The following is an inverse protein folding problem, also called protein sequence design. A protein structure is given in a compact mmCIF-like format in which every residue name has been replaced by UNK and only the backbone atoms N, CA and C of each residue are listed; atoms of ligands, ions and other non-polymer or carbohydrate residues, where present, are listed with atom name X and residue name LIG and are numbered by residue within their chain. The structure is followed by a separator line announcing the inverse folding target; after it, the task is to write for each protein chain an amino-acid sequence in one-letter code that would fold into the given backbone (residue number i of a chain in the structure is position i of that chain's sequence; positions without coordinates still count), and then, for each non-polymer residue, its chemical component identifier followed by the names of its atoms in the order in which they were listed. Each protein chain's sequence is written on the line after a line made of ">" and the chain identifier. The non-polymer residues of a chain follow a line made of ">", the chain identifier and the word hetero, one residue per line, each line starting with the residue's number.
data_IF_734392375340
#
_entry.id   IF_734392375340
#
_cell.length_a   1.000
_cell.length_b   1.000
_cell.length_c   1.000
_cell.angle_alpha   90.00
_cell.angle_beta   90.00
_cell.angle_gamma   90.00
#
_symmetry.space_group_name_H-M   'P 1'
#
loop_
_entity.id
_entity.type
_entity.pdbx_description
1 polymer ?
#
# COMPACT_ATOMS: atom_id res chain seq x y z
N UNK A 1 6.78 22.92 9.18
CA UNK A 1 6.91 22.74 7.66
C UNK A 1 7.76 21.74 7.12
N UNK A 2 9.15 21.83 7.50
CA UNK A 2 10.25 21.26 7.30
C UNK A 2 10.02 19.70 7.17
N UNK A 3 9.91 19.20 8.66
CA UNK A 3 9.80 17.72 8.51
C UNK A 3 8.43 17.04 8.08
N UNK A 4 7.05 18.02 7.91
CA UNK A 4 6.04 17.61 6.59
C UNK A 4 6.54 17.70 5.93
N UNK A 5 7.18 18.41 4.65
CA UNK A 5 7.95 18.21 3.88
C UNK A 5 8.69 17.12 3.25
N UNK A 6 9.60 17.05 4.36
CA UNK A 6 10.38 15.62 4.52
C UNK A 6 9.54 14.14 4.39
N UNK A 7 8.02 13.94 5.03
CA UNK A 7 7.36 13.10 5.37
C UNK A 7 6.87 12.79 4.10
N UNK A 8 6.35 13.78 3.43
CA UNK A 8 5.25 13.70 2.21
C UNK A 8 6.27 13.69 0.64
N UNK A 9 7.31 13.73 0.85
CA UNK A 9 8.65 13.29 0.11
C UNK A 9 8.73 11.88 0.09
N UNK A 10 8.65 11.44 1.45
CA UNK A 10 9.08 9.60 2.10
C UNK A 10 7.72 9.52 1.39
N UNK A 11 6.53 9.41 1.46
CA UNK A 11 5.45 9.33 1.01
C UNK A 11 5.70 9.12 -0.39
N UNK A 12 5.63 10.36 -1.29
CA UNK A 12 5.47 10.31 -2.59
C UNK A 12 6.51 9.16 -2.97
N UNK A 13 7.33 8.91 -2.38
CA UNK A 13 8.68 7.74 -3.03
C UNK A 13 7.92 6.33 -2.31
N UNK A 14 7.25 6.03 -1.17
CA UNK A 14 6.83 5.08 -1.00
C UNK A 14 5.25 4.79 -1.87
N UNK A 15 4.89 5.79 -2.61
CA UNK A 15 3.24 5.58 -3.58
C UNK A 15 4.07 4.59 -4.86
N UNK A 16 5.16 5.50 -4.95
CA UNK A 16 6.17 5.71 -6.26
C UNK A 16 6.54 4.06 -6.58
N UNK A 17 6.83 3.54 -5.31
CA UNK A 17 7.59 2.22 -5.81
C UNK A 17 6.61 1.31 -5.66
N UNK A 18 4.95 1.37 -4.75
CA UNK A 18 4.01 0.55 -4.96
C UNK A 18 3.69 0.35 -6.52
N UNK A 19 3.53 2.08 -7.08
CA UNK A 19 3.19 1.78 -8.95
C UNK A 19 4.05 0.78 -8.90
N UNK A 20 5.44 1.18 -8.99
CA UNK A 20 6.42 0.30 -10.06
C UNK A 20 6.09 -1.18 -9.59
N UNK A 21 6.36 -1.40 -8.19
CA UNK A 21 6.06 -3.30 -7.84
C UNK A 21 4.48 -3.40 -8.61
N UNK A 22 3.69 -3.09 -8.50
CA UNK A 22 2.69 -3.94 -9.19
C UNK A 22 2.75 -3.53 -10.52
N UNK A 23 3.35 -2.51 -10.87
CA UNK A 23 3.24 -2.64 -12.59
C UNK A 23 3.86 -3.70 -13.23
N UNK A 24 5.09 -3.98 -12.46
CA UNK A 24 6.21 -5.02 -12.65
C UNK A 24 5.78 -6.56 -12.34
N UNK A 25 6.03 -6.40 -11.04
CA UNK A 25 5.85 -7.93 -10.37
C UNK A 25 4.14 -8.37 -10.96
N UNK A 26 3.14 -7.63 -10.94
CA UNK A 26 2.43 -8.42 -11.05
C UNK A 26 1.19 -7.75 -12.50
N UNK A 27 2.44 -7.82 -13.97
CA UNK A 27 1.76 -7.76 -15.36
C UNK A 27 1.00 -9.30 -15.32
N UNK A 28 1.29 -10.48 -15.10
CA UNK A 28 0.13 -11.37 -15.70
C UNK A 28 -1.76 -10.74 -15.24
N UNK A 29 -1.83 -10.59 -13.47
CA UNK A 29 -2.86 -10.27 -13.13
C UNK A 29 -3.05 -9.10 -14.05
N UNK A 30 -2.29 -7.92 -14.10
CA UNK A 30 -2.78 -6.42 -15.02
C UNK A 30 -3.01 -6.97 -16.41
N UNK A 31 -2.92 -8.05 -17.14
CA UNK A 31 -3.43 -8.20 -18.15
C UNK A 31 -5.04 -8.74 -18.37
N UNK A 32 -5.21 -9.64 -17.20
CA UNK A 32 -6.10 -10.17 -17.05
C UNK A 32 -7.55 -9.68 -15.99
N UNK A 33 -7.37 -8.51 -15.14
CA UNK A 33 -7.81 -8.16 -14.12
C UNK A 33 -8.20 -6.79 -14.15
N UNK A 34 -9.05 -6.19 -14.94
CA UNK A 34 -8.74 -4.42 -14.63
C UNK A 34 -8.73 -3.67 -13.15
N UNK A 35 -8.83 -4.07 -12.34
CA UNK A 35 -8.88 -4.01 -11.03
C UNK A 35 -7.27 -3.77 -10.15
N UNK A 36 -6.71 -4.59 -10.84
CA UNK A 36 -5.19 -4.62 -10.59
C UNK A 36 -4.31 -3.43 -11.31
N UNK A 37 -5.32 -2.96 -12.13
CA UNK A 37 -4.67 -1.21 -12.31
C UNK A 37 -4.68 -0.07 -11.19
N UNK A 38 -5.99 -0.39 -10.34
CA UNK A 38 -6.10 0.46 -8.96
C UNK A 38 -5.16 0.83 -8.00
N UNK A 39 -4.10 -0.18 -7.50
CA UNK A 39 -2.93 0.45 -7.08
C UNK A 39 -1.80 0.99 -7.80
N UNK A 40 -2.22 0.87 -8.89
CA UNK A 40 -0.60 1.45 -9.80
C UNK A 40 -1.47 3.25 -10.13
N UNK A 41 -2.39 3.05 -10.59
CA UNK A 41 -3.61 4.48 -10.83
C UNK A 41 -3.17 5.20 -9.50
N UNK A 42 -3.44 4.80 -8.33
CA UNK A 42 -3.45 5.51 -6.85
C UNK A 42 -2.17 5.67 -6.77
N UNK A 43 -1.26 5.08 -6.91
CA UNK A 43 0.23 4.97 -6.46
C UNK A 43 0.78 6.23 -7.60
N UNK A 44 0.66 6.45 -8.38
CA UNK A 44 1.04 7.38 -9.34
C UNK A 44 0.20 8.59 -8.82
N UNK A 45 -0.87 8.85 -8.14
CA UNK A 45 -1.45 10.09 -7.99
C UNK A 45 -1.63 10.13 -6.72
N UNK A 46 -0.92 9.38 -5.60
CA UNK A 46 -0.24 9.56 -4.39
C UNK A 46 0.70 10.34 -4.55
N UNK A 47 1.90 9.59 -5.65
CA UNK A 47 3.14 10.70 -5.82
C UNK A 47 2.79 11.78 -6.17
N UNK A 48 2.16 12.02 -7.13
CA UNK A 48 1.77 13.47 -7.83
C UNK A 48 1.37 14.51 -6.77
N UNK A 49 0.33 14.25 -5.69
CA UNK A 49 -0.39 14.99 -5.09
C UNK A 49 0.37 14.52 -3.70
N UNK A 50 1.17 14.11 -3.23
CA UNK A 50 2.03 14.30 -1.83
C UNK A 50 3.40 15.38 -2.54
N UNK A 51 3.94 15.04 -3.74
CA UNK A 51 4.52 16.20 -4.30
C UNK A 51 4.21 17.38 -4.14
N UNK A 52 2.97 18.02 -4.95
CA UNK A 52 2.61 19.17 -4.61
C UNK A 52 2.02 19.38 -3.24
N UNK A 53 1.58 18.75 -2.25
CA UNK A 53 1.27 19.26 -0.86
C UNK A 53 2.54 19.34 -0.02
N UNK A 54 3.51 18.60 -0.85
CA UNK A 54 5.14 19.20 -0.17
C UNK A 54 5.32 20.85 -0.54
N UNK A 55 5.47 20.86 -1.60
CA UNK A 55 5.86 22.28 -2.56
C UNK A 55 4.62 23.30 -1.89
N UNK A 56 3.06 22.65 -2.04
CA UNK A 56 1.83 23.91 -1.55
C UNK A 56 1.74 23.73 -0.43
N UNK A 57 0.89 24.87 0.42
CA UNK A 57 0.23 24.58 1.77
C UNK A 57 -1.03 24.73 1.58
N UNK A 58 -1.53 25.29 0.43
CA UNK A 58 -2.96 25.06 -0.09
C UNK A 58 -3.25 23.81 -0.96
N UNK A 59 -2.66 23.04 -1.46
CA UNK A 59 -2.61 21.70 -1.96
C UNK A 59 -2.87 20.85 -0.87
N UNK A 60 -2.79 20.82 0.07
CA UNK A 60 -2.36 19.53 1.41
C UNK A 60 -4.34 19.69 1.49
N UNK A 61 -4.95 20.59 1.63
CA UNK A 61 -6.47 20.04 1.55
C UNK A 61 -6.84 19.26 0.55
N UNK A 62 -6.53 19.53 -0.53
CA UNK A 62 -7.06 18.55 -1.80
C UNK A 62 -6.10 17.38 -1.73
N UNK A 63 -5.15 17.50 -0.94
CA UNK A 63 -4.09 16.02 -0.77
C UNK A 63 -4.70 15.26 -0.13
N UNK A 64 -5.18 16.15 1.30
CA UNK A 64 -6.16 15.21 2.36
C UNK A 64 -7.21 14.34 2.10
N UNK A 65 -7.93 15.10 1.05
CA UNK A 65 -9.17 14.69 0.43
C UNK A 65 -8.71 13.00 -0.33
N UNK A 66 -7.75 12.86 -1.43
CA UNK A 66 -7.56 11.67 -1.78
C UNK A 66 -6.73 10.81 -1.20
N UNK A 67 -5.96 11.49 -0.17
CA UNK A 67 -5.28 10.78 0.85
C UNK A 67 -6.53 9.49 1.44
N UNK A 68 -7.79 10.41 1.79
CA UNK A 68 -8.75 9.66 2.72
C UNK A 68 -9.45 8.24 1.71
N UNK A 69 -9.87 8.69 0.59
CA UNK A 69 -9.96 8.26 -0.63
C UNK A 69 -9.23 6.29 -0.41
N UNK A 70 -8.21 6.96 -0.52
CA UNK A 70 -6.89 6.13 -0.65
C UNK A 70 -7.13 5.18 0.63
N UNK A 71 -7.07 5.43 2.19
CA UNK A 71 -7.29 4.64 3.14
C UNK A 71 -8.82 3.62 2.76
N UNK A 72 -10.04 4.15 2.35
CA UNK A 72 -11.33 3.66 1.73
C UNK A 72 -10.73 2.65 1.24
N UNK A 73 -10.28 2.77 -0.33
CA UNK A 73 -9.84 2.19 -0.88
C UNK A 73 -9.14 0.96 -0.59
N UNK A 74 -8.10 1.34 -0.34
CA UNK A 74 -7.02 0.09 0.50
C UNK A 74 -8.00 -0.92 1.05
N UNK A 75 -8.62 -0.52 2.31
CA UNK A 75 -9.55 -1.22 3.15
C UNK A 75 -10.58 -1.80 2.60
N UNK A 76 -11.05 -1.53 1.46
CA UNK A 76 -11.90 -2.55 0.41
C UNK A 76 -11.62 -3.03 -0.29
N UNK A 77 -10.00 -3.08 -0.90
CA UNK A 77 -9.04 -3.77 -1.68
C UNK A 77 -9.09 -5.26 -0.64
N UNK A 78 -8.36 -4.76 0.50
CA UNK A 78 -8.45 -5.99 1.94
C UNK A 78 -9.50 -6.75 1.95
N UNK A 79 -10.55 -6.23 2.41
CA UNK A 79 -12.13 -6.74 2.30
C UNK A 79 -12.05 -8.01 1.20
N UNK A 80 -12.38 -7.33 0.05
CA UNK A 80 -12.42 -7.92 -1.46
C UNK A 80 -11.21 -9.18 -1.18
N UNK A 81 -10.04 -9.00 -0.92
CA UNK A 81 -8.80 -10.36 -1.06
C UNK A 81 -8.87 -10.84 0.19
N UNK A 82 -9.77 -10.58 1.56
CA UNK A 82 -10.21 -12.26 2.59
C UNK A 82 -11.56 -11.97 2.36
N UNK A 83 -12.25 -11.74 1.70
CA UNK A 83 -13.69 -12.00 1.64
C UNK A 83 -14.55 -11.44 3.03
N UNK A 84 -13.78 -10.92 3.79
CA UNK A 84 -14.36 -10.40 5.81
C UNK A 84 -14.13 -12.01 6.42
N UNK A 85 -13.25 -12.82 6.03
CA UNK A 85 -12.97 -13.76 6.78
C UNK A 85 -11.57 -13.78 7.51
N UNK A 86 -12.02 -13.77 9.03
CA UNK A 86 -11.30 -13.32 10.09
C UNK A 86 -10.09 -14.50 9.99
N UNK A 87 -9.99 -15.72 9.34
CA UNK A 87 -9.20 -17.18 9.51
C UNK A 87 -7.80 -16.55 8.68
N UNK A 88 -8.56 -15.79 7.57
CA UNK A 88 -6.88 -15.21 6.72
C UNK A 88 -5.98 -14.65 7.62
N UNK A 89 -6.53 -13.85 8.61
CA UNK A 89 -6.07 -12.46 9.35
C UNK A 89 -5.16 -13.76 10.37
N UNK A 90 -5.46 -14.50 11.27
CA UNK A 90 -5.26 -15.45 12.06
C UNK A 90 -3.95 -16.27 11.58
N UNK A 91 -4.06 -16.66 10.19
CA UNK A 91 -3.00 -17.37 9.36
C UNK A 91 -1.19 -17.31 9.58
N UNK A 92 -1.57 -15.41 9.84
CA UNK A 92 -0.61 -14.38 9.77
C UNK A 92 0.39 -14.40 11.22
N UNK A 93 -0.58 -14.61 12.07
CA UNK A 93 -0.19 -14.80 13.52
C UNK A 93 -0.31 -16.40 14.28
N UNK A 94 0.15 -17.11 12.87
CA UNK A 94 0.07 -18.23 13.30
C UNK A 94 1.28 -18.96 12.71
N UNK A 95 2.25 -20.08 13.45
CA UNK A 95 3.19 -20.77 13.02
C UNK A 95 3.87 -20.95 11.92
N UNK A 96 2.81 -20.57 10.41
CA UNK A 96 3.03 -20.55 9.48
C UNK A 96 3.70 -19.44 8.80
N UNK A 97 4.07 -18.34 9.68
CA UNK A 97 5.05 -17.59 9.34
C UNK A 97 6.20 -17.32 9.48
N UNK A 98 6.34 -18.09 10.77
CA UNK A 98 7.75 -18.73 11.02
C UNK A 98 8.27 -19.52 9.87
N UNK A 99 7.35 -20.22 9.63
CA UNK A 99 7.72 -21.63 8.60
C UNK A 99 8.39 -21.57 7.25
N UNK A 100 7.17 -20.09 6.68
CA UNK A 100 7.47 -19.79 5.50
C UNK A 100 8.70 -18.76 5.21
N UNK A 101 9.52 -18.55 6.76
CA UNK A 101 10.77 -17.55 6.65
C UNK A 101 11.66 -18.38 6.76
N UNK A 102 11.61 -19.61 7.36
CA UNK A 102 12.39 -21.13 7.16
C UNK A 102 12.56 -21.60 5.77
N UNK A 103 11.99 -21.63 5.34
CA UNK A 103 11.40 -22.73 3.97
C UNK A 103 11.73 -21.83 2.75
N UNK A 104 12.18 -20.26 2.59
CA UNK A 104 12.74 -19.43 1.87
C UNK A 104 14.39 -20.40 2.09
N UNK A 105 14.96 -20.42 2.73
CA UNK A 105 16.59 -20.85 2.91
C UNK A 105 16.46 -22.32 2.89
N UNK A 106 15.54 -23.41 2.88
CA UNK A 106 15.80 -24.61 2.30
C UNK A 106 15.16 -24.96 0.84
N UNK A 107 14.70 -23.83 -0.39
CA UNK A 107 14.49 -24.40 -1.04
C UNK A 107 15.32 -24.35 -2.24
N UNK A 108 16.42 -23.29 -2.14
CA UNK A 108 17.15 -23.41 -3.29
C UNK A 108 18.59 -24.78 -3.15
N UNK A 109 18.01 -25.68 -2.25
CA UNK A 109 19.03 -27.00 -2.86
C UNK A 109 18.16 -28.14 -3.08
N UNK A 110 17.14 -28.15 -3.53
CA UNK A 110 15.94 -29.20 -4.16
C UNK A 110 15.22 -28.73 -5.31
N UNK A 111 15.75 -28.88 -6.74
CA UNK A 111 15.34 -28.83 -8.18
C UNK A 111 14.14 -29.15 -8.03
N UNK A 112 12.99 -29.17 -7.64
CA UNK A 112 11.84 -29.68 -7.64
C UNK A 112 11.41 -28.49 -8.42
N UNK A 113 10.62 -28.17 -9.64
CA UNK A 113 9.21 -27.35 -9.86
C UNK A 113 8.08 -27.77 -9.77
N UNK A 114 7.51 -27.16 -8.52
CA UNK A 114 6.48 -26.90 -7.96
C UNK A 114 5.86 -25.61 -8.47
N UNK A 115 4.93 -26.03 -9.34
CA UNK A 115 4.27 -24.84 -9.96
C UNK A 115 2.86 -24.13 -8.39
N UNK A 116 4.02 -23.66 -7.46
CA UNK A 116 3.44 -22.74 -6.52
C UNK A 116 2.50 -22.00 -7.21
N UNK A 117 1.33 -21.99 -7.43
CA UNK A 117 0.24 -20.90 -7.97
C UNK A 117 0.46 -20.31 -6.52
N UNK A 118 1.91 -18.79 -6.64
CA UNK A 118 2.36 -17.99 -5.44
C UNK A 118 0.42 -16.99 -5.56
N UNK A 119 -0.15 -17.51 -4.74
CA UNK A 119 -1.66 -16.81 -3.92
C UNK A 119 -0.63 -15.62 -3.21
N UNK A 120 -0.92 -14.27 -4.44
CA UNK A 120 -0.51 -13.15 -3.68
C UNK A 120 -0.66 -12.92 -1.94
N UNK A 121 0.04 -12.57 -1.68
CA UNK A 121 0.05 -12.11 0.10
C UNK A 121 -1.57 -11.31 0.44
N UNK A 122 -2.72 -11.79 0.49
CA UNK A 122 -3.87 -11.57 0.80
C UNK A 122 -3.87 -10.06 1.56
N UNK A 123 -3.25 -9.43 2.27
CA UNK A 123 -2.46 -7.92 3.13
C UNK A 123 -1.83 -7.15 2.13
N UNK A 124 -1.39 -7.45 0.67
CA UNK A 124 -0.94 -6.50 0.05
C UNK A 124 -1.83 -4.96 -0.70
N UNK A 125 -2.78 -4.91 -0.17
CA UNK A 125 -3.95 -3.53 0.25
C UNK A 125 -3.75 -2.96 1.25
N UNK A 126 -3.32 -3.39 1.96
CA UNK A 126 -3.12 -2.78 3.59
C UNK A 126 -1.66 -1.48 3.51
N UNK A 127 -0.59 -1.82 2.70
CA UNK A 127 0.44 -1.14 2.64
C UNK A 127 0.11 0.02 2.29
N UNK A 128 -1.06 -0.03 1.15
CA UNK A 128 -1.58 1.03 0.27
C UNK A 128 -2.51 2.24 1.18
N UNK A 129 -3.24 1.45 2.20
CA UNK A 129 -4.03 2.21 3.02
C UNK A 129 -3.32 2.83 4.24
N UNK A 130 -1.86 2.09 4.54
CA UNK A 130 -1.10 2.66 5.82
C UNK A 130 -0.56 3.64 5.08
N UNK A 131 -0.11 4.16 3.85
CA UNK A 131 0.93 5.12 3.52
C UNK A 131 -0.66 6.18 3.09
N UNK A 132 -1.69 6.26 3.03
CA UNK A 132 -2.71 6.94 2.56
C UNK A 132 -2.70 7.57 4.20
N UNK A 133 -3.05 6.64 4.99
CA UNK A 133 -3.48 7.55 6.31
C UNK A 133 -2.76 8.24 6.84
N UNK A 134 -1.30 7.65 6.85
CA UNK A 134 -0.30 8.87 7.33
C UNK A 134 -0.11 10.23 6.01
N UNK A 135 -0.60 9.99 5.01
CA UNK A 135 -0.61 11.46 4.13
C UNK A 135 -1.69 11.65 4.62
N UNK A 136 -2.96 11.47 4.98
CA UNK A 136 -4.43 12.28 5.23
C UNK A 136 -3.52 12.91 6.84
N UNK A 137 -3.26 12.08 7.82
CA UNK A 137 -2.75 12.50 8.87
C UNK A 137 -1.73 14.07 8.73
N UNK A 138 -0.91 14.08 7.72
CA UNK A 138 0.03 14.91 7.90
C UNK A 138 -0.61 16.05 7.11
N UNK A 139 -1.53 16.05 6.36
CA UNK A 139 -2.03 17.26 5.25
C UNK A 139 -3.56 17.51 5.99
N UNK A 140 -4.42 17.12 6.58
CA UNK A 140 -5.85 16.87 7.33
C UNK A 140 -5.39 18.18 8.46
N UNK A 141 -5.97 19.29 8.55
CA UNK A 141 -5.55 20.10 9.82
C UNK A 141 -6.15 19.30 10.58
N UNK A 142 -6.45 18.54 11.02
CA UNK A 142 -6.81 17.99 12.49
C UNK A 142 -6.20 17.62 13.48
N UNK A 143 -4.74 18.00 13.52
CA UNK A 143 -3.70 18.29 14.67
C UNK A 143 -3.04 19.34 14.24
N UNK A 144 -3.48 20.22 13.89
CA UNK A 144 -2.85 21.67 13.69
C UNK A 144 -3.91 22.64 14.90
N UNK A 145 -5.30 21.91 14.97
CA UNK A 145 -6.40 23.01 16.13
C UNK A 145 -5.59 22.77 17.44
N UNK A 146 -4.40 22.13 17.82
CA UNK A 146 -4.13 22.15 19.40
C UNK A 146 -3.24 23.70 19.72
N UNK A 147 -2.91 24.00 19.01
CA UNK A 147 -2.03 25.52 19.34
C UNK A 147 -2.66 26.30 18.56
N UNK A 148 -3.94 27.02 19.15
CA UNK A 148 -4.20 28.36 19.52
C UNK A 148 -4.99 28.93 20.83
#
# INVERSE_FOLDING_TARGET
>A
MRRERTVLYLLAGGFLLTAIEVRYLHREVLGEHWQAWVPVAYGALGTAVAVVAAASAKARRLAAGVFALGVVAGLLGFYLHTEGNPAEVTKMFGPALVAQADEEDEHRSSGESHESSEEPPSFAPLGLSGLAAIGFVCTSKLFAAEKR
#
